data_IF_598813666370
#
_entry.id   IF_598813666370
#
_cell.length_a   1.000
_cell.length_b   1.000
_cell.length_c   1.000
_cell.angle_alpha   90.00
_cell.angle_beta   90.00
_cell.angle_gamma   90.00
#
_symmetry.space_group_name_H-M   'P 1'
#
loop_
_entity.id
_entity.type
_entity.pdbx_description
1 polymer ?
#
# COMPACT_ATOMS: atom_id res chain seq x y z
N UNK A 1 18.33 -2.76 26.03
CA UNK A 1 18.97 -2.41 25.40
C UNK A 1 19.00 -3.18 23.53
N UNK A 2 18.91 -3.97 23.42
CA UNK A 2 18.15 -4.59 21.94
C UNK A 2 16.93 -4.04 21.66
N UNK A 3 15.73 -3.78 22.13
CA UNK A 3 14.86 -3.09 22.14
C UNK A 3 15.14 -1.58 21.52
N UNK A 4 15.77 -0.81 22.41
CA UNK A 4 16.41 0.77 22.13
C UNK A 4 17.13 0.98 21.20
N UNK A 5 17.58 -0.34 20.53
CA UNK A 5 18.40 -0.21 18.91
C UNK A 5 17.82 -0.29 18.25
N UNK A 6 16.54 -1.00 18.30
CA UNK A 6 15.47 -1.58 17.33
C UNK A 6 14.34 -0.20 17.30
N UNK A 7 14.34 0.35 18.27
CA UNK A 7 13.30 1.52 18.28
C UNK A 7 13.97 3.03 17.86
N UNK A 8 15.55 3.00 17.58
CA UNK A 8 15.95 4.43 17.12
C UNK A 8 16.28 3.94 15.84
N UNK A 9 16.19 2.83 14.91
CA UNK A 9 16.31 2.42 13.94
C UNK A 9 14.46 2.63 13.26
N UNK A 10 13.88 2.36 14.25
CA UNK A 10 12.45 2.56 13.18
C UNK A 10 12.26 4.09 13.59
N UNK A 11 12.63 4.64 14.50
CA UNK A 11 12.60 6.36 14.27
C UNK A 11 13.59 7.08 13.13
N UNK A 12 14.66 6.67 12.91
CA UNK A 12 15.60 7.24 11.20
C UNK A 12 14.46 6.57 10.18
N UNK A 13 13.73 5.00 10.27
CA UNK A 13 13.26 4.50 9.14
C UNK A 13 11.54 5.42 8.98
N UNK A 14 11.06 5.80 10.03
CA UNK A 14 10.21 6.96 9.88
C UNK A 14 10.27 8.31 8.91
N UNK A 15 11.32 8.83 9.76
CA UNK A 15 11.69 10.60 9.38
C UNK A 15 12.39 10.07 7.89
N UNK A 16 12.79 8.56 7.25
CA UNK A 16 13.24 9.07 6.07
C UNK A 16 12.37 8.23 5.12
N UNK A 17 10.97 8.13 5.57
CA UNK A 17 9.93 7.69 5.06
C UNK A 17 9.02 9.17 4.82
N UNK A 18 8.75 10.05 5.87
CA UNK A 18 8.78 11.45 5.09
C UNK A 18 9.26 12.16 4.62
N UNK A 19 10.22 12.05 4.30
CA UNK A 19 11.26 13.10 2.91
C UNK A 19 10.64 12.40 2.16
N UNK A 20 10.89 10.90 1.82
CA UNK A 20 10.34 10.42 0.09
C UNK A 20 9.14 10.56 -0.15
N UNK A 21 8.02 10.65 1.10
CA UNK A 21 6.61 10.53 0.93
C UNK A 21 6.45 12.22 0.19
N UNK A 22 7.49 12.76 0.46
CA UNK A 22 7.83 15.02 -0.18
C UNK A 22 7.98 14.92 -1.36
N UNK A 23 8.85 14.04 -1.22
CA UNK A 23 9.77 13.98 -2.49
C UNK A 23 9.02 13.90 -3.80
N UNK A 24 8.37 12.47 -3.37
CA UNK A 24 7.26 11.70 -4.32
C UNK A 24 5.97 12.83 -4.69
N UNK A 25 5.41 13.57 -3.53
CA UNK A 25 4.39 13.99 -3.90
C UNK A 25 4.74 15.46 -4.67
N UNK A 26 5.84 15.98 -4.94
CA UNK A 26 6.43 17.21 -5.34
C UNK A 26 6.14 16.44 -7.21
N UNK A 27 6.97 15.04 -6.87
CA UNK A 27 7.62 14.76 -8.58
C UNK A 27 6.53 14.18 -8.99
N UNK A 28 5.57 13.72 -8.28
CA UNK A 28 4.21 13.08 -9.42
C UNK A 28 2.90 13.91 -8.99
N UNK A 29 2.87 15.01 -8.41
CA UNK A 29 1.99 16.34 -8.76
C UNK A 29 0.59 15.92 -7.59
N UNK A 30 0.80 15.05 -6.96
CA UNK A 30 0.35 14.58 -5.31
C UNK A 30 0.68 13.25 -4.68
N UNK A 31 0.44 13.41 -3.23
CA UNK A 31 0.44 12.14 -2.01
C UNK A 31 0.40 11.33 -3.17
N UNK A 32 1.55 10.12 -2.95
CA UNK A 32 1.37 8.59 -3.20
C UNK A 32 0.46 8.39 -2.36
N UNK A 33 -0.76 8.21 -2.46
CA UNK A 33 -1.68 7.53 -2.59
C UNK A 33 -1.58 6.20 -2.41
N UNK A 34 -1.38 5.35 -1.31
CA UNK A 34 -0.58 4.04 -0.85
C UNK A 34 -1.96 3.29 -1.87
N UNK A 35 -0.86 2.63 -2.46
CA UNK A 35 -1.95 2.25 -4.38
C UNK A 35 -3.09 1.86 -3.81
N UNK A 36 -4.02 2.75 -4.38
CA UNK A 36 -5.58 2.48 -3.68
C UNK A 36 -5.69 0.87 -4.28
N UNK A 37 -5.83 -0.02 -3.29
CA UNK A 37 -5.85 -1.53 -4.19
C UNK A 37 -7.45 -1.13 -4.69
N UNK A 38 -7.49 -1.65 -5.37
CA UNK A 38 -8.75 -1.98 -6.27
C UNK A 38 -10.00 -2.80 -5.38
N UNK A 39 -11.25 -1.83 -4.39
CA UNK A 39 -11.80 -3.09 -3.93
C UNK A 39 -12.85 -3.26 -5.12
N UNK A 40 -13.94 -4.44 -4.67
CA UNK A 40 -14.51 -4.96 -5.50
C UNK A 40 -15.30 -4.57 -4.65
N UNK A 41 -16.77 -3.87 -5.93
CA UNK A 41 -17.43 -3.74 -5.66
C UNK A 41 -19.30 -4.50 -5.58
N UNK A 42 -18.76 -6.09 -5.82
CA UNK A 42 -19.46 -7.22 -5.93
C UNK A 42 -19.31 -7.94 -4.26
N UNK A 43 -17.81 -7.59 -3.72
CA UNK A 43 -17.58 -9.08 -2.90
C UNK A 43 -17.00 -7.63 -1.82
N UNK A 44 -16.47 -7.06 -2.07
CA UNK A 44 -16.39 -5.71 -0.79
C UNK A 44 -14.64 -6.42 -0.71
N UNK A 45 -14.34 -7.30 -1.20
CA UNK A 45 -12.40 -7.63 -1.11
C UNK A 45 -11.33 -6.59 -1.45
N UNK A 46 -10.61 -6.56 -0.99
CA UNK A 46 -9.22 -5.66 -1.72
C UNK A 46 -8.53 -6.38 -2.88
N UNK A 47 -7.82 -6.09 -3.56
CA UNK A 47 -7.28 -6.68 -4.71
C UNK A 47 -7.63 -6.93 -5.66
N UNK A 48 -9.15 -6.59 -6.31
CA UNK A 48 -9.39 -7.13 -7.88
C UNK A 48 -10.91 -5.77 -7.85
N UNK A 49 -11.05 -5.89 -9.17
CA UNK A 49 -12.56 -4.92 -9.21
C UNK A 49 -13.52 -6.36 -9.48
N UNK A 50 -14.88 -5.50 -9.64
CA UNK A 50 -15.97 -6.21 -9.72
C UNK A 50 -16.14 -7.26 -11.01
N UNK A 51 -15.05 -6.52 -12.39
CA UNK A 51 -14.72 -7.77 -13.03
C UNK A 51 -13.99 -8.60 -13.22
N UNK A 52 -12.85 -8.60 -12.23
CA UNK A 52 -12.07 -9.86 -11.70
C UNK A 52 -12.33 -10.16 -10.93
N UNK A 53 -13.71 -10.51 -10.28
CA UNK A 53 -14.07 -10.97 -9.04
C UNK A 53 -13.94 -12.77 -8.89
N UNK A 54 -13.09 -13.36 -8.18
CA UNK A 54 -12.62 -14.72 -7.79
C UNK A 54 -14.41 -15.28 -7.69
N UNK A 55 -15.82 -14.63 -7.22
CA UNK A 55 -16.64 -15.18 -7.02
C UNK A 55 -17.53 -15.34 -8.39
N UNK A 56 -16.92 -14.26 -9.67
CA UNK A 56 -18.07 -14.78 -10.58
C UNK A 56 -17.26 -15.76 -11.73
N UNK A 57 -15.94 -15.72 -11.46
CA UNK A 57 -15.14 -16.69 -12.37
C UNK A 57 -14.75 -17.65 -10.99
N UNK A 58 -15.05 -18.90 -10.45
CA UNK A 58 -14.60 -19.88 -10.02
C UNK A 58 -13.80 -20.73 -11.22
N UNK A 59 -12.77 -20.54 -11.67
CA UNK A 59 -12.11 -20.88 -12.39
C UNK A 59 -10.90 -20.26 -12.73
N UNK A 60 -9.40 -20.21 -12.40
CA UNK A 60 -8.32 -19.40 -13.32
C UNK A 60 -7.16 -19.45 -12.54
N UNK A 61 -6.52 -19.79 -11.88
CA UNK A 61 -5.54 -20.16 -11.27
C UNK A 61 -3.84 -19.86 -12.64
N UNK A 62 -3.48 -18.92 -13.10
CA UNK A 62 -2.12 -18.94 -13.35
C UNK A 62 -1.87 -17.41 -13.29
#
# INVERSE_FOLDING_TARGET
MELDSKITRVKELIAKREELDAELGELLGGVVRERRIPRCSTCNEPGHRASTCPSKGADAPN
#
